data_IF_454118090376
#
_entry.id   IF_454118090376
#
_cell.length_a   1.000
_cell.length_b   1.000
_cell.length_c   1.000
_cell.angle_alpha   90.00
_cell.angle_beta   90.00
_cell.angle_gamma   90.00
#
_symmetry.space_group_name_H-M   'P 1'
#
loop_
_entity.id
_entity.type
_entity.pdbx_description
1 polymer ?
#
# COMPACT_ATOMS: atom_id res chain seq x y z
N UNK A 1 -10.01 -21.74 4.85
CA UNK A 1 -8.62 -21.68 4.96
C UNK A 1 -8.76 -19.75 5.77
N UNK A 2 -7.94 -19.41 6.26
CA UNK A 2 -7.55 -17.70 6.22
C UNK A 2 -6.59 -17.64 5.43
N UNK A 3 -6.87 -16.61 4.13
CA UNK A 3 -6.05 -16.48 3.80
C UNK A 3 -4.09 -16.12 4.31
N UNK A 4 -3.24 -15.83 3.02
CA UNK A 4 -1.86 -15.67 3.93
C UNK A 4 -2.24 -14.26 4.21
N UNK A 5 -2.80 -13.13 3.69
CA UNK A 5 -3.04 -12.10 4.12
C UNK A 5 -3.62 -11.83 5.70
N UNK A 6 -4.58 -12.74 6.08
CA UNK A 6 -4.88 -12.76 7.43
C UNK A 6 -4.04 -12.99 8.48
N UNK A 7 -3.47 -14.38 8.15
CA UNK A 7 -2.29 -14.42 8.68
C UNK A 7 -1.18 -13.61 9.15
N UNK A 8 -0.91 -13.10 8.33
CA UNK A 8 0.02 -11.50 8.19
C UNK A 8 -0.51 -10.73 9.01
N UNK A 9 -1.74 -9.97 8.55
CA UNK A 9 -2.11 -9.06 9.76
C UNK A 9 -2.46 -9.83 11.30
N UNK A 10 -2.98 -10.69 11.42
CA UNK A 10 -2.75 -10.86 12.71
C UNK A 10 -1.68 -11.40 13.29
N UNK A 11 -0.31 -11.59 12.70
CA UNK A 11 0.79 -11.56 13.13
C UNK A 11 1.03 -10.23 13.77
N UNK A 12 0.72 -9.56 12.51
CA UNK A 12 1.29 -8.08 13.08
C UNK A 12 0.10 -7.21 14.26
N UNK A 13 -1.06 -7.23 13.87
CA UNK A 13 -1.79 -7.35 15.21
C UNK A 13 -1.09 -7.64 16.89
N UNK A 14 -0.80 -9.08 16.98
CA UNK A 14 0.01 -9.43 18.05
C UNK A 14 1.09 -8.99 18.25
N UNK A 15 2.39 -8.58 17.24
CA UNK A 15 3.65 -7.79 17.21
C UNK A 15 3.20 -6.43 17.94
N UNK A 16 1.84 -6.06 17.66
CA UNK A 16 1.77 -4.17 17.76
C UNK A 16 0.97 -4.53 19.56
N UNK A 17 -0.27 -5.51 19.77
CA UNK A 17 0.26 -6.00 21.37
C UNK A 17 1.46 -5.67 22.01
N UNK A 18 2.40 -6.58 21.58
CA UNK A 18 3.18 -6.40 22.54
C UNK A 18 4.39 -5.47 22.88
N UNK A 19 4.42 -5.06 21.33
CA UNK A 19 5.34 -3.32 21.78
C UNK A 19 4.57 -2.29 22.43
N UNK A 20 3.25 -2.46 22.87
CA UNK A 20 2.47 -1.46 23.63
C UNK A 20 2.58 -2.19 24.57
N UNK A 21 2.86 -3.24 25.21
CA UNK A 21 2.87 -3.59 26.52
C UNK A 21 4.44 -3.38 26.78
N UNK A 22 5.22 -3.35 26.18
CA UNK A 22 6.71 -2.74 26.42
C UNK A 22 6.44 -1.23 26.66
N UNK A 23 5.93 -0.61 25.51
CA UNK A 23 5.43 1.06 25.92
C UNK A 23 4.86 0.79 27.67
N UNK A 24 3.93 0.77 27.92
CA UNK A 24 3.04 0.78 28.82
C UNK A 24 4.83 0.22 30.36
N UNK A 25 5.07 -0.69 29.99
CA UNK A 25 6.37 -1.15 30.97
C UNK A 25 7.49 -0.45 31.31
N UNK A 26 7.81 0.28 30.20
CA UNK A 26 8.79 1.51 30.04
C UNK A 26 8.04 2.86 30.67
N UNK A 27 7.05 3.22 30.81
CA UNK A 27 6.31 4.33 31.64
C UNK A 27 6.42 4.06 32.69
N UNK A 28 5.79 2.97 33.22
CA UNK A 28 5.70 2.42 34.87
C UNK A 28 7.37 2.41 35.30
N UNK A 29 8.35 2.35 34.11
CA UNK A 29 9.63 2.47 34.65
C UNK A 29 10.41 3.82 34.84
N UNK A 30 9.62 4.68 33.87
CA UNK A 30 10.06 6.00 34.23
C UNK A 30 11.24 5.93 32.87
N UNK A 31 11.68 4.86 31.76
CA UNK A 31 12.17 4.75 30.71
C UNK A 31 11.29 5.31 29.42
N UNK A 32 11.59 7.04 29.85
CA UNK A 32 10.27 7.38 28.49
C UNK A 32 11.09 7.30 27.13
N UNK A 33 12.94 7.51 27.40
CA UNK A 33 13.47 7.24 26.05
C UNK A 33 13.25 5.67 25.33
N UNK A 34 13.45 4.53 26.21
CA UNK A 34 12.98 3.58 25.30
C UNK A 34 11.33 3.30 24.93
N UNK A 35 10.17 3.92 25.66
CA UNK A 35 9.05 4.14 25.66
C UNK A 35 8.94 4.84 24.40
N UNK A 36 9.69 5.73 24.23
CA UNK A 36 9.52 6.56 22.59
C UNK A 36 10.18 5.87 21.36
N UNK A 37 11.22 5.16 21.37
CA UNK A 37 11.27 3.92 20.44
C UNK A 37 10.48 3.48 20.70
N UNK A 38 9.88 2.44 21.66
CA UNK A 38 8.86 2.07 21.34
C UNK A 38 7.79 2.20 20.31
N UNK A 39 7.51 3.67 21.04
CA UNK A 39 5.84 4.04 20.35
C UNK A 39 6.35 4.62 19.04
N UNK A 40 7.60 5.28 18.70
CA UNK A 40 8.04 5.17 16.69
C UNK A 40 7.89 3.46 15.75
N UNK A 41 8.18 2.61 16.46
CA UNK A 41 8.18 0.95 16.20
C UNK A 41 6.31 0.96 15.93
N UNK A 42 5.61 1.11 16.78
CA UNK A 42 4.07 0.65 17.00
C UNK A 42 3.84 1.68 15.66
N UNK A 43 4.05 3.11 15.70
CA UNK A 43 3.62 3.80 14.28
C UNK A 43 3.94 3.43 13.01
N UNK A 44 5.03 2.71 12.99
CA UNK A 44 5.40 2.12 11.64
C UNK A 44 4.76 1.04 11.67
N UNK A 45 4.97 -0.18 12.61
CA UNK A 45 4.01 -0.89 12.26
C UNK A 45 2.29 -0.65 12.33
N UNK A 46 1.56 -0.02 12.42
CA UNK A 46 0.16 0.55 12.36
C UNK A 46 0.24 0.77 10.98
N UNK A 47 0.55 1.84 10.47
CA UNK A 47 1.02 1.90 8.92
C UNK A 47 0.76 0.75 8.04
N UNK A 48 1.95 -0.26 8.36
CA UNK A 48 1.73 -1.21 7.59
C UNK A 48 0.64 -1.75 8.06
N UNK A 49 0.22 -1.63 9.11
CA UNK A 49 -1.20 -2.80 8.79
C UNK A 49 -2.68 -1.75 8.51
N UNK A 50 -2.49 -0.66 8.17
CA UNK A 50 -3.26 0.17 7.79
C UNK A 50 -3.38 -0.18 6.31
N UNK A 51 -2.51 -0.51 5.76
CA UNK A 51 -1.86 -0.64 4.39
C UNK A 51 -2.89 -2.14 3.88
N UNK A 52 -1.98 -3.35 4.62
CA UNK A 52 -2.68 -4.58 5.16
C UNK A 52 -4.17 -4.60 4.96
N UNK A 53 -4.92 -3.82 5.40
CA UNK A 53 -6.22 -3.41 5.57
C UNK A 53 -6.93 -2.91 4.71
N UNK A 54 -6.57 -2.27 4.22
CA UNK A 54 -7.05 -1.54 2.82
C UNK A 54 -6.67 -2.70 1.43
N UNK A 55 -5.88 -3.25 1.77
CA UNK A 55 -5.72 -4.63 0.74
C UNK A 55 -6.32 -5.55 0.81
N UNK A 56 -7.34 -6.13 2.22
CA UNK A 56 -7.69 -6.56 1.91
C UNK A 56 -9.31 -6.16 2.23
N UNK A 57 -9.82 -4.71 2.41
CA UNK A 57 -11.17 -4.29 1.92
C UNK A 57 -10.39 -2.80 1.56
N UNK A 58 -11.03 -2.82 0.60
CA UNK A 58 -10.34 -0.70 -0.32
C UNK A 58 -11.19 0.20 0.46
N UNK A 59 -12.95 -0.43 0.99
CA UNK A 59 -13.21 1.03 1.92
C UNK A 59 -12.62 0.45 2.84
N UNK A 60 -11.95 0.28 4.00
CA UNK A 60 -11.46 -0.27 5.43
C UNK A 60 -11.36 1.31 5.79
N UNK A 61 -10.64 2.38 5.44
CA UNK A 61 -10.71 3.90 5.92
C UNK A 61 -12.09 4.62 5.86
N UNK A 62 -12.71 3.89 4.95
CA UNK A 62 -14.30 4.73 5.26
C UNK A 62 -15.30 4.07 6.03
N UNK A 63 -14.77 3.06 6.22
CA UNK A 63 -15.73 2.10 7.45
C UNK A 63 -15.29 2.63 9.05
N UNK A 64 -13.98 2.50 9.01
CA UNK A 64 -13.17 2.65 10.20
C UNK A 64 -13.52 4.58 10.56
N UNK A 65 -13.85 5.48 9.38
CA UNK A 65 -14.12 6.38 10.16
C UNK A 65 -15.50 6.98 10.32
N UNK A 66 -16.87 6.00 9.58
CA UNK A 66 -17.89 5.73 10.19
C UNK A 66 -17.97 5.44 11.58
N UNK A 67 -17.40 4.33 11.60
CA UNK A 67 -17.39 3.13 12.95
C UNK A 67 -16.32 4.40 14.24
N UNK A 68 -16.00 5.83 14.04
CA UNK A 68 -15.43 6.60 15.06
C UNK A 68 -15.98 7.88 15.21
N UNK A 69 -17.24 8.06 14.13
CA UNK A 69 -18.21 8.90 14.23
C UNK A 69 -19.36 8.35 14.96
N UNK A 70 -19.76 6.79 14.75
CA UNK A 70 -20.34 6.38 15.89
C UNK A 70 -20.21 6.21 17.01
N UNK A 71 -18.79 6.03 17.43
CA UNK A 71 -18.35 5.87 18.80
C UNK A 71 -18.49 7.37 19.41
N UNK A 72 -18.32 8.49 18.81
CA UNK A 72 -17.88 9.65 19.62
C UNK A 72 -19.35 10.16 19.71
N UNK A 73 -20.94 9.82 19.07
CA UNK A 73 -21.84 9.45 19.14
C UNK A 73 -22.30 8.79 20.74
N UNK A 74 -22.12 7.81 20.60
CA UNK A 74 -21.97 7.11 22.02
C UNK A 74 -21.14 7.08 23.04
N UNK A 75 -19.82 8.23 23.27
CA UNK A 75 -19.33 8.66 24.14
C UNK A 75 -19.57 10.21 24.55
N UNK A 76 -20.33 10.86 23.84
CA UNK A 76 -20.65 12.11 24.05
C UNK A 76 -22.20 12.21 24.51
N UNK A 77 -23.09 10.52 24.50
CA UNK A 77 -24.49 10.56 25.03
C UNK A 77 -24.14 9.93 26.46
N UNK A 78 -22.95 8.95 26.73
CA UNK A 78 -22.54 9.08 28.23
C UNK A 78 -21.84 9.95 28.79
N UNK A 79 -21.17 11.42 28.59
CA UNK A 79 -20.84 12.18 29.12
C UNK A 79 -21.39 13.42 29.32
N UNK A 80 -22.90 13.74 28.49
CA UNK A 80 -23.49 14.33 28.93
C UNK A 80 -25.28 14.06 29.60
N UNK A 81 -24.27 13.69 30.81
CA UNK A 81 -25.42 13.37 32.05
C UNK A 81 -26.83 14.74 31.72
N UNK A 82 -27.88 13.50 31.54
CA UNK A 82 -29.51 14.08 31.56
C UNK A 82 -29.62 15.48 31.41
N UNK A 83 -28.60 16.12 30.51
CA UNK A 83 -29.41 17.66 29.44
C UNK A 83 -30.43 16.88 28.64
N UNK A 84 -31.73 17.13 28.77
CA UNK A 84 -32.82 16.40 28.15
C UNK A 84 -33.11 17.83 26.95
N UNK A 85 -31.90 17.16 25.81
CA UNK A 85 -32.40 17.71 24.33
C UNK A 85 -33.45 17.11 23.74
N UNK A 86 -34.43 16.77 23.95
CA UNK A 86 -35.34 16.36 22.46
C UNK A 86 -35.05 16.80 21.33
N UNK A 87 -34.54 18.10 20.76
CA UNK A 87 -34.31 18.47 19.65
C UNK A 87 -33.05 18.31 19.14
N UNK A 88 -31.48 18.14 20.07
CA UNK A 88 -31.12 17.75 19.80
C UNK A 88 -31.07 16.29 19.62
N UNK A 89 -31.94 15.13 19.93
CA UNK A 89 -32.09 14.23 20.34
C UNK A 89 -32.38 13.56 18.85
N UNK A 90 -33.43 13.96 18.05
CA UNK A 90 -33.58 12.91 16.86
C UNK A 90 -32.67 13.79 15.41
N UNK A 91 -32.55 14.78 15.67
CA UNK A 91 -31.25 15.21 15.01
C UNK A 91 -30.11 14.09 14.75
N UNK A 92 -29.43 13.90 15.91
CA UNK A 92 -28.81 13.12 16.45
C UNK A 92 -28.67 11.38 16.01
N UNK A 93 -30.08 11.19 16.29
CA UNK A 93 -30.63 9.80 16.28
C UNK A 93 -30.70 9.35 14.81
N UNK A 94 -31.14 10.80 13.77
CA UNK A 94 -31.29 10.65 11.89
C UNK A 94 -29.67 10.82 12.07
N UNK A 95 -28.44 11.39 12.51
CA UNK A 95 -27.65 11.20 12.00
C UNK A 95 -26.83 10.02 12.84
N UNK A 96 -26.95 9.52 13.33
CA UNK A 96 -26.87 8.30 13.23
C UNK A 96 -26.94 6.94 12.64
N UNK A 97 -28.84 6.89 12.27
CA UNK A 97 -29.28 6.00 11.49
C UNK A 97 -28.94 6.35 9.94
N UNK A 98 -28.37 7.54 9.65
CA UNK A 98 -27.66 7.76 8.13
C UNK A 98 -26.26 7.29 7.98
N UNK A 99 -25.81 7.54 8.89
CA UNK A 99 -23.90 6.93 9.52
C UNK A 99 -24.24 5.11 9.23
N UNK A 100 -25.17 4.80 10.36
CA UNK A 100 -25.49 2.99 10.33
C UNK A 100 -26.02 2.04 8.76
N UNK A 101 -26.76 2.72 8.24
CA UNK A 101 -27.13 3.10 6.67
C UNK A 101 -26.10 3.07 6.00
N UNK A 102 -25.43 4.04 6.10
CA UNK A 102 -24.04 4.30 5.05
C UNK A 102 -22.99 2.88 5.25
N UNK A 103 -22.50 2.68 6.56
CA UNK A 103 -21.95 1.63 6.90
C UNK A 103 -22.25 -0.04 6.32
N UNK A 104 -24.02 -0.60 6.34
CA UNK A 104 -24.31 -1.57 5.89
C UNK A 104 -24.31 -1.53 4.17
N UNK A 105 -24.45 0.02 3.71
CA UNK A 105 -23.99 -0.05 2.30
C UNK A 105 -22.73 -0.55 1.78
N UNK A 106 -22.00 -0.11 2.61
CA UNK A 106 -20.57 -0.21 1.96
C UNK A 106 -20.18 -1.87 2.38
N UNK A 107 -20.73 -2.33 3.75
CA UNK A 107 -20.47 -3.55 4.27
C UNK A 107 -20.78 -4.83 3.24
N UNK A 108 -22.16 -4.22 2.54
CA UNK A 108 -22.58 -5.11 1.26
C UNK A 108 -22.11 -4.93 -0.08
N UNK A 109 -21.07 -4.14 -0.43
CA UNK A 109 -20.75 -3.74 -1.55
C UNK A 109 -19.47 -5.21 -1.57
N UNK A 110 -19.27 -5.85 -2.33
CA UNK A 110 -18.29 -7.38 -2.93
C UNK A 110 -17.53 -6.65 -3.56
N UNK A 111 -16.36 -6.36 -2.62
CA UNK A 111 -15.19 -6.44 -4.06
C UNK A 111 -14.69 -7.44 -4.87
N UNK A 112 -14.38 -7.70 -6.60
CA UNK A 112 -13.74 -8.98 -6.89
C UNK A 112 -12.51 -7.98 -7.01
N UNK A 113 -11.35 -8.98 -6.34
CA UNK A 113 -9.93 -8.70 -6.24
C UNK A 113 -9.60 -9.27 -7.99
N UNK A 114 -9.56 -8.70 -9.09
CA UNK A 114 -9.34 -8.95 -10.32
C UNK A 114 -7.66 -9.39 -10.24
N UNK A 115 -7.67 -11.32 -10.19
CA UNK A 115 -6.38 -11.32 -10.91
C UNK A 115 -6.00 -11.61 -12.23
N UNK A 116 -5.57 -10.71 -12.07
CA UNK A 116 -5.18 -10.04 -13.57
C UNK A 116 -3.63 -10.89 -14.59
N UNK A 117 -4.07 -11.69 -15.57
CA UNK A 117 -2.82 -11.90 -15.80
C UNK A 117 -2.09 -10.90 -16.90
N UNK A 118 -2.06 -9.70 -16.90
CA UNK A 118 -1.63 -8.36 -17.98
C UNK A 118 -0.40 -8.46 -17.33
N UNK A 119 0.19 -8.85 -16.55
CA UNK A 119 1.76 -8.70 -16.12
C UNK A 119 2.32 -10.09 -17.01
N UNK A 120 1.39 -11.19 -16.22
CA UNK A 120 1.95 -12.48 -17.07
C UNK A 120 2.18 -12.54 -18.19
N UNK A 121 1.37 -12.02 -19.11
CA UNK A 121 0.98 -11.86 -20.53
C UNK A 121 2.21 -11.20 -21.31
N UNK A 122 2.03 -9.70 -20.64
CA UNK A 122 3.22 -8.95 -21.42
C UNK A 122 4.59 -9.09 -21.13
N UNK A 123 4.76 -10.28 -19.75
CA UNK A 123 6.49 -10.72 -19.84
C UNK A 123 6.46 -11.60 -21.09
N UNK A 124 5.22 -12.62 -21.12
CA UNK A 124 5.63 -14.11 -21.90
C UNK A 124 5.85 -13.04 -23.93
N UNK A 125 4.76 -12.34 -23.80
CA UNK A 125 5.09 -11.01 -24.99
C UNK A 125 6.34 -11.01 -25.42
N UNK A 126 6.98 -10.36 -24.30
CA UNK A 126 8.39 -9.68 -24.17
C UNK A 126 9.25 -11.18 -24.21
N UNK A 127 9.27 -11.76 -23.76
CA UNK A 127 10.14 -13.44 -24.17
C UNK A 127 10.14 -13.38 -25.54
N UNK A 128 8.65 -13.94 -25.56
CA UNK A 128 8.80 -14.31 -27.47
C UNK A 128 8.80 -13.58 -28.68
N UNK A 129 9.90 -12.00 -27.64
CA UNK A 129 10.05 -11.26 -29.22
C UNK A 129 9.03 -10.78 -29.75
N UNK A 130 7.25 -10.76 -29.11
CA UNK A 130 6.46 -9.72 -29.98
C UNK A 130 6.19 -8.22 -29.44
N UNK A 131 7.17 -8.31 -28.69
CA UNK A 131 6.97 -6.58 -27.65
C UNK A 131 8.33 -6.45 -27.64
N UNK A 132 9.17 -5.07 -27.72
CA UNK A 132 10.59 -5.24 -27.73
C UNK A 132 10.51 -4.54 -26.11
N UNK A 133 9.35 -3.85 -25.69
CA UNK A 133 9.50 -3.54 -23.50
C UNK A 133 8.38 -3.24 -23.56
N UNK A 134 7.71 -2.89 -22.23
CA UNK A 134 6.86 -2.35 -21.93
C UNK A 134 6.92 -1.31 -20.62
N UNK A 135 5.67 -0.33 -19.97
CA UNK A 135 5.84 -0.16 -18.57
C UNK A 135 4.42 -0.13 -17.94
N UNK A 136 4.52 -0.46 -16.62
CA UNK A 136 4.14 -0.22 -15.39
C UNK A 136 4.23 0.53 -14.71
N UNK A 137 3.13 1.47 -14.95
CA UNK A 137 3.08 2.70 -13.99
C UNK A 137 2.46 2.31 -12.56
N UNK A 138 3.16 3.12 -11.67
CA UNK A 138 2.57 2.93 -10.74
C UNK A 138 2.08 4.37 -10.02
N UNK A 139 2.27 5.17 -10.45
CA UNK A 139 1.36 6.78 -10.69
C UNK A 139 1.72 7.25 -12.24
N UNK A 140 0.52 7.32 -12.42
CA UNK A 140 0.21 7.84 -14.12
C UNK A 140 0.45 9.46 -13.81
N UNK A 141 -0.02 9.96 -12.74
CA UNK A 141 0.25 11.75 -12.67
C UNK A 141 1.87 12.15 -12.62
N UNK A 142 2.31 11.54 -11.27
CA UNK A 142 3.85 11.82 -11.42
C UNK A 142 4.69 11.11 -12.30
N UNK A 143 4.36 10.24 -13.41
CA UNK A 143 4.76 9.45 -14.02
C UNK A 143 5.66 8.63 -13.90
N UNK A 144 5.56 7.72 -12.45
CA UNK A 144 6.19 6.86 -11.81
C UNK A 144 6.29 5.81 -12.32
N UNK A 145 6.70 4.98 -13.57
CA UNK A 145 6.88 3.67 -14.01
C UNK A 145 8.23 3.12 -13.87
N UNK A 146 8.14 1.34 -13.97
CA UNK A 146 8.50 0.38 -14.24
C UNK A 146 9.00 0.28 -15.63
N UNK A 147 10.05 -0.08 -16.41
CA UNK A 147 10.56 0.26 -17.83
C UNK A 147 11.15 -1.65 -18.12
N UNK A 148 10.39 -2.43 -18.58
CA UNK A 148 10.58 -3.92 -18.75
C UNK A 148 11.49 -3.77 -20.37
N UNK A 149 12.55 -4.53 -20.35
CA UNK A 149 13.18 -4.96 -21.53
C UNK A 149 14.09 -5.95 -21.09
N UNK A 150 14.21 -6.35 -22.68
CA UNK A 150 15.33 -7.67 -22.97
C UNK A 150 16.74 -6.65 -22.97
N UNK A 151 17.79 -7.21 -22.63
CA UNK A 151 19.33 -7.28 -22.80
C UNK A 151 19.93 -7.88 -24.36
N UNK A 152 21.04 -7.35 -24.76
CA UNK A 152 21.55 -8.51 -25.79
C UNK A 152 21.91 -9.86 -25.13
N UNK A 153 21.61 -10.31 -24.14
CA UNK A 153 21.86 -11.72 -23.72
C UNK A 153 20.44 -11.95 -23.51
N UNK A 154 19.56 -11.17 -23.94
CA UNK A 154 17.93 -12.23 -23.14
C UNK A 154 17.60 -11.85 -21.91
N UNK A 155 18.46 -10.99 -21.65
CA UNK A 155 18.34 -11.36 -19.77
C UNK A 155 17.35 -10.41 -19.01
N UNK A 156 16.10 -9.76 -18.72
CA UNK A 156 15.48 -9.14 -18.18
C UNK A 156 15.69 -7.89 -17.57
N UNK A 157 15.95 -6.78 -18.13
CA UNK A 157 16.26 -5.41 -17.67
C UNK A 157 14.97 -5.05 -16.77
N UNK A 158 14.65 -4.46 -15.64
CA UNK A 158 13.49 -3.66 -14.87
C UNK A 158 14.28 -2.32 -14.41
N UNK A 159 13.74 -1.49 -15.05
CA UNK A 159 14.49 0.06 -14.84
C UNK A 159 13.02 0.81 -14.56
N UNK A 160 13.48 1.43 -13.28
CA UNK A 160 12.75 2.74 -12.84
C UNK A 160 13.37 4.11 -12.47
N UNK A 161 13.34 5.04 -12.67
CA UNK A 161 13.44 6.57 -12.06
C UNK A 161 13.95 6.66 -11.47
N UNK A 162 15.57 7.42 -11.00
CA UNK A 162 16.11 7.43 -9.82
C UNK A 162 16.04 8.60 -9.44
N UNK A 163 15.97 9.47 -10.31
CA UNK A 163 15.67 11.16 -10.40
C UNK A 163 15.24 11.57 -8.48
N UNK A 164 15.31 13.07 -8.29
CA UNK A 164 15.10 13.52 -7.11
C UNK A 164 13.91 13.48 -7.23
N UNK A 165 13.21 14.09 -8.20
CA UNK A 165 11.57 14.01 -8.20
C UNK A 165 11.02 12.82 -7.79
N UNK A 166 11.36 11.73 -8.33
CA UNK A 166 10.97 10.56 -8.34
C UNK A 166 11.40 10.05 -6.55
N UNK A 167 12.60 10.27 -6.28
CA UNK A 167 12.62 9.81 -4.73
C UNK A 167 12.01 10.88 -3.63
N UNK A 168 11.56 12.00 -4.37
CA UNK A 168 10.76 12.32 -3.14
C UNK A 168 9.45 11.89 -2.66
N UNK A 169 8.95 11.40 -4.35
CA UNK A 169 7.40 10.49 -4.17
C UNK A 169 7.66 9.49 -3.26
N UNK A 170 8.77 8.69 -3.44
CA UNK A 170 9.10 7.65 -2.74
C UNK A 170 8.94 7.41 -1.16
N UNK A 171 9.37 8.87 -0.57
CA UNK A 171 8.97 9.22 0.95
C UNK A 171 9.52 8.55 1.97
N UNK A 172 10.61 7.28 1.63
CA UNK A 172 11.25 6.84 2.65
C UNK A 172 12.63 7.80 3.34
N UNK A 173 13.03 7.41 4.22
CA UNK A 173 14.36 7.95 4.78
C UNK A 173 15.35 7.23 4.01
N UNK A 174 15.44 6.26 2.79
CA UNK A 174 16.57 6.45 1.74
C UNK A 174 15.82 5.12 1.16
N UNK A 175 15.04 5.60 -0.32
CA UNK A 175 14.14 4.65 -1.43
C UNK A 175 15.12 3.54 -1.86
N UNK A 176 16.70 4.69 -2.21
CA UNK A 176 17.50 3.97 -3.37
C UNK A 176 18.02 2.76 -2.25
N UNK A 177 18.06 3.23 -0.57
CA UNK A 177 18.61 1.79 0.40
C UNK A 177 17.60 0.29 0.05
N UNK A 178 16.68 0.82 0.29
CA UNK A 178 15.33 -0.05 -0.49
C UNK A 178 15.31 -1.04 -1.56
N UNK A 179 15.79 -0.62 -2.48
CA UNK A 179 15.86 -0.70 -4.02
C UNK A 179 17.11 -1.67 -4.09
N UNK A 180 18.44 -1.11 -3.91
CA UNK A 180 19.41 -1.37 -3.26
C UNK A 180 19.29 -3.30 -2.56
N UNK A 181 18.73 -3.49 -1.76
CA UNK A 181 18.76 -4.31 -0.90
C UNK A 181 17.47 -5.35 -1.51
N UNK A 182 16.74 -5.21 -2.68
CA UNK A 182 16.41 -5.91 -3.20
C UNK A 182 17.36 -6.10 -4.90
N UNK A 183 18.15 -5.65 -4.84
CA UNK A 183 19.01 -6.28 -5.98
C UNK A 183 19.32 -5.32 -7.40
N UNK A 184 18.38 -3.99 -7.01
CA UNK A 184 18.79 -2.81 -8.24
C UNK A 184 20.27 -2.02 -7.66
N UNK A 185 20.72 -2.06 -9.03
CA UNK A 185 21.77 -1.05 -8.66
C UNK A 185 21.50 0.42 -9.67
N UNK A 186 22.28 1.65 -9.23
CA UNK A 186 22.09 2.72 -10.12
C UNK A 186 22.85 2.53 -11.03
N UNK A 187 22.67 3.23 -12.20
CA UNK A 187 23.13 3.76 -13.52
C UNK A 187 23.45 4.89 -13.56
N UNK A 188 24.37 5.41 -13.26
CA UNK A 188 24.71 6.93 -13.39
C UNK A 188 24.81 7.77 -14.74
N UNK A 189 24.17 6.67 -15.99
CA UNK A 189 24.42 7.48 -16.92
C UNK A 189 23.08 7.87 -17.73
N UNK A 190 22.20 7.12 -16.81
CA UNK A 190 20.54 7.14 -17.47
C UNK A 190 20.06 8.00 -15.83
N UNK A 191 20.44 7.66 -15.13
CA UNK A 191 19.86 7.83 -13.60
C UNK A 191 18.86 6.81 -12.81
N UNK A 192 18.69 5.49 -13.23
CA UNK A 192 18.02 4.91 -13.45
C UNK A 192 18.53 3.44 -12.72
N UNK A 193 17.38 2.92 -11.56
CA UNK A 193 17.65 2.12 -10.83
C UNK A 193 17.63 0.79 -11.73
N UNK A 194 18.49 -0.36 -11.60
CA UNK A 194 18.17 -1.41 -12.28
C UNK A 194 18.54 -2.43 -12.10
N UNK A 195 17.77 -3.42 -12.37
CA UNK A 195 17.07 -4.37 -11.68
C UNK A 195 17.74 -5.56 -13.02
N UNK A 196 18.81 -6.72 -13.19
CA UNK A 196 18.85 -7.67 -13.91
C UNK A 196 18.41 -9.12 -13.46
N UNK A 197 17.60 -9.44 -14.10
CA UNK A 197 16.98 -10.86 -13.93
C UNK A 197 17.46 -11.69 -14.99
N UNK A 198 18.54 -12.34 -14.56
CA UNK A 198 19.33 -13.23 -14.79
C UNK A 198 19.33 -14.88 -15.06
N UNK A 199 18.37 -15.23 -14.59
CA UNK A 199 17.56 -16.61 -14.31
C UNK A 199 16.35 -17.25 -15.64
N UNK A 200 16.74 -18.26 -16.02
CA UNK A 200 15.37 -18.75 -17.55
C UNK A 200 14.18 -18.01 -17.12
N UNK A 201 13.42 -17.42 -17.57
CA UNK A 201 12.14 -17.36 -17.72
C UNK A 201 10.99 -18.59 -17.75
N UNK A 202 10.88 -19.01 -16.48
CA UNK A 202 9.49 -20.35 -16.18
C UNK A 202 8.06 -19.47 -16.08
N UNK A 203 7.80 -18.50 -15.64
CA UNK A 203 6.76 -17.85 -14.93
C UNK A 203 7.45 -16.80 -14.87
N UNK A 204 5.93 -15.78 -14.48
CA UNK A 204 6.07 -14.61 -13.96
C UNK A 204 6.30 -14.10 -12.54
N UNK A 205 6.32 -15.34 -11.71
CA UNK A 205 6.42 -14.93 -10.01
C UNK A 205 7.24 -14.35 -9.16
N UNK A 206 8.56 -14.63 -9.36
CA UNK A 206 9.10 -14.03 -8.92
C UNK A 206 9.46 -12.73 -9.17
N UNK A 207 8.52 -12.29 -10.18
CA UNK A 207 8.75 -10.77 -10.71
C UNK A 207 7.79 -10.30 -10.02
N UNK A 208 6.56 -10.75 -9.76
CA UNK A 208 5.16 -10.28 -9.61
C UNK A 208 5.51 -10.00 -7.92
N UNK A 209 6.18 -11.11 -7.41
CA UNK A 209 6.48 -10.76 -6.05
C UNK A 209 7.97 -9.60 -5.92
N UNK A 210 8.78 -9.50 -6.23
CA UNK A 210 9.48 -8.30 -6.33
C UNK A 210 8.73 -7.31 -6.80
N UNK A 211 7.85 -6.94 -7.15
CA UNK A 211 6.88 -5.82 -7.75
C UNK A 211 5.68 -5.77 -6.56
N UNK A 212 5.49 -6.42 -6.37
CA UNK A 212 4.44 -6.74 -5.23
C UNK A 212 5.07 -6.35 -3.55
N UNK A 213 6.46 -6.23 -3.45
CA UNK A 213 7.34 -5.85 -2.19
C UNK A 213 7.58 -4.66 -2.65
N UNK A 214 7.73 -4.09 -3.66
CA UNK A 214 8.31 -2.76 -3.79
C UNK A 214 6.77 -1.94 -3.79
N UNK A 215 5.96 -2.42 -4.84
CA UNK A 215 4.55 -1.82 -4.34
C UNK A 215 4.40 -1.29 -2.95
N UNK A 216 4.42 -2.48 -2.47
CA UNK A 216 3.96 -2.55 -0.51
C UNK A 216 4.79 -1.50 0.51
N UNK A 217 5.92 -1.55 -0.20
CA UNK A 217 6.78 -0.14 0.14
C UNK A 217 6.16 1.10 0.02
N UNK A 218 6.08 1.82 -1.26
CA UNK A 218 5.91 2.47 -1.72
C UNK A 218 4.67 2.73 -1.23
N UNK A 219 3.27 2.38 -1.15
CA UNK A 219 1.99 2.60 -0.48
C UNK A 219 2.42 3.10 0.81
N UNK A 220 3.12 2.05 1.72
CA UNK A 220 3.36 2.47 3.14
C UNK A 220 4.49 3.71 3.25
N UNK A 221 4.74 4.39 2.32
CA UNK A 221 5.88 5.45 2.48
C UNK A 221 4.98 6.76 1.72
N UNK A 222 3.90 6.78 1.22
CA UNK A 222 3.35 7.52 0.19
C UNK A 222 2.02 7.91 0.78
N UNK A 223 1.74 9.32 1.03
CA UNK A 223 0.20 9.71 1.33
C UNK A 223 -0.70 9.10 0.59
N UNK A 224 -0.44 9.17 -0.86
CA UNK A 224 -1.77 8.85 -1.69
C UNK A 224 -1.31 7.37 -1.93
N UNK A 225 -2.87 6.48 -2.56
CA UNK A 225 -2.55 5.48 -3.42
C UNK A 225 -2.16 5.48 -4.39
N UNK A 226 -0.93 4.68 -5.04
CA UNK A 226 -0.67 4.31 -6.34
C UNK A 226 -1.82 4.03 -7.21
N UNK A 227 -1.91 4.86 -8.20
CA UNK A 227 -2.84 3.74 -9.60
C UNK A 227 -2.15 3.15 -10.32
N UNK A 228 -1.86 2.02 -10.36
CA UNK A 228 -1.32 0.86 -11.13
C UNK A 228 -2.24 0.86 -12.80
N UNK A 229 -1.06 0.61 -13.91
CA UNK A 229 -1.81 0.50 -14.98
C UNK A 229 -0.74 0.20 -16.37
N UNK A 230 -0.79 -0.63 -16.63
CA UNK A 230 0.14 -1.57 -17.57
C UNK A 230 -0.48 -0.69 -19.18
N UNK A 231 1.19 -0.12 -19.80
CA UNK A 231 1.01 0.33 -20.73
C UNK A 231 1.76 0.08 -21.88
N UNK A 232 1.45 -0.80 -22.93
CA UNK A 232 2.32 -0.78 -23.94
C UNK A 232 2.24 0.35 -24.90
N UNK A 233 3.68 -0.23 -25.75
CA UNK A 233 4.19 0.92 -26.79
C UNK A 233 3.69 1.35 -27.78
N UNK A 234 2.55 0.09 -28.33
CA UNK A 234 2.05 0.72 -29.53
C UNK A 234 0.67 1.47 -29.34
N UNK A 235 0.45 1.87 -28.53
CA UNK A 235 -0.43 2.92 -28.26
C UNK A 235 -0.26 4.50 -28.21
N UNK A 236 0.71 4.84 -28.71
CA UNK A 236 1.22 6.31 -28.78
C UNK A 236 0.71 7.09 -29.83
N UNK A 237 0.25 6.50 -30.92
CA UNK A 237 -0.18 6.81 -32.52
C UNK A 237 -1.45 7.16 -32.55
N UNK A 238 -2.37 7.25 -31.31
CA UNK A 238 -4.11 6.85 -31.60
C UNK A 238 -4.73 8.50 -30.61
N UNK A 239 -4.31 9.94 -30.43
CA UNK A 239 -4.80 10.68 -29.57
C UNK A 239 -3.56 11.90 -30.06
N UNK A 240 -4.86 12.55 -31.97
CA UNK A 240 -3.93 13.65 -31.90
C UNK A 240 -4.94 14.31 -31.11
#
# INVERSE_FOLDING_TARGET
MKSDLDELIAELEFEKQLIQKSIDDCVKDEDYLNAHHNYQARNKLNRELETLYKLRDPLYFEKEHILRILDMYKYSSLRMGRFDDRFLSENRQKSIRDEEEKLNRLNQQKYTYYDGQEIDNALFDLYKGKLAGFKLYINQQENIYFEFSLNNHQNLLISIDASVEAQQYMAAKSPLLFFKTKGFKINEVNNKLNYLYDKPFKDATTIKELLAQIIFKLYNASIQAPFIELIYPDHLNSIG
#
